data_IF_570582108238
#
_entry.id   IF_570582108238
#
_cell.length_a   1.000
_cell.length_b   1.000
_cell.length_c   1.000
_cell.angle_alpha   90.00
_cell.angle_beta   90.00
_cell.angle_gamma   90.00
#
_symmetry.space_group_name_H-M   'P 1'
#
loop_
_entity.id
_entity.type
_entity.pdbx_description
1 polymer ?
#
# COMPACT_ATOMS: atom_id res chain seq x y z
N UNK A 1 -4.11 -32.62 -24.60
CA UNK A 1 -4.65 -31.08 -24.02
C UNK A 1 -3.79 -31.02 -23.14
N UNK A 2 -2.62 -29.97 -23.07
CA UNK A 2 -1.83 -28.68 -23.62
C UNK A 2 -2.24 -27.90 -21.76
N UNK A 3 -1.42 -28.43 -21.13
CA UNK A 3 -0.42 -27.56 -20.39
C UNK A 3 -0.09 -26.28 -21.05
N UNK A 4 -0.73 -25.29 -20.19
CA UNK A 4 -0.45 -23.70 -20.68
C UNK A 4 0.89 -22.70 -19.85
N UNK A 5 2.16 -23.25 -20.49
CA UNK A 5 3.85 -22.74 -20.05
C UNK A 5 2.77 -21.76 -20.32
N UNK A 6 2.89 -20.55 -19.06
CA UNK A 6 3.11 -19.21 -18.98
C UNK A 6 5.25 -18.89 -19.26
N UNK A 7 5.05 -18.33 -20.39
CA UNK A 7 6.57 -17.91 -20.67
C UNK A 7 6.68 -16.69 -19.88
N UNK A 8 8.09 -16.97 -18.59
CA UNK A 8 8.55 -15.75 -18.59
C UNK A 8 9.75 -14.78 -18.89
N UNK A 9 9.51 -13.81 -19.35
CA UNK A 9 10.22 -12.61 -19.57
C UNK A 9 11.39 -12.12 -18.41
N UNK A 10 12.53 -11.93 -18.66
CA UNK A 10 13.65 -11.66 -18.49
C UNK A 10 13.71 -10.14 -16.86
N UNK A 11 13.18 -10.89 -16.28
CA UNK A 11 12.65 -9.43 -15.10
C UNK A 11 11.73 -10.17 -13.70
N UNK A 12 11.94 -11.68 -13.48
CA UNK A 12 11.26 -12.05 -12.63
C UNK A 12 11.50 -11.97 -11.31
N UNK A 13 11.30 -10.82 -10.96
CA UNK A 13 11.47 -10.29 -9.01
C UNK A 13 9.48 -10.37 -9.22
N UNK A 14 8.83 -11.24 -7.96
CA UNK A 14 7.30 -11.21 -8.17
C UNK A 14 7.16 -9.86 -7.63
N UNK A 15 6.36 -9.10 -8.06
CA UNK A 15 5.84 -7.81 -7.46
C UNK A 15 6.11 -8.06 -5.95
N UNK A 16 6.17 -6.83 -4.99
CA UNK A 16 6.01 -7.02 -3.53
C UNK A 16 4.47 -7.01 -3.17
N UNK A 17 4.06 -8.16 -2.56
CA UNK A 17 2.99 -8.33 -2.00
C UNK A 17 2.38 -7.54 -1.03
N UNK A 18 1.34 -6.86 -1.22
CA UNK A 18 0.82 -5.85 -0.64
C UNK A 18 -0.50 -6.25 -0.09
N UNK A 19 -1.33 -6.63 1.02
CA UNK A 19 -2.00 -6.86 2.21
C UNK A 19 -2.56 -6.02 3.00
N UNK A 20 -3.79 -6.21 3.37
CA UNK A 20 -4.18 -5.53 4.52
C UNK A 20 -4.81 -6.34 5.51
N UNK A 21 -4.67 -5.89 6.97
CA UNK A 21 -4.55 -6.61 8.08
C UNK A 21 -6.14 -6.14 8.13
N UNK A 22 -7.05 -7.21 8.73
CA UNK A 22 -8.74 -6.76 9.03
C UNK A 22 -9.02 -5.78 9.49
N UNK A 23 -8.15 -5.38 10.63
CA UNK A 23 -8.17 -3.82 11.65
C UNK A 23 -8.29 -2.94 10.14
N UNK A 24 -7.45 -2.45 9.26
CA UNK A 24 -7.20 -1.76 8.26
C UNK A 24 -7.96 -1.80 7.30
N UNK A 25 -8.94 -2.92 6.87
CA UNK A 25 -9.53 -2.91 6.12
C UNK A 25 -10.87 -2.85 6.52
N UNK A 26 -11.07 -2.48 8.23
CA UNK A 26 -12.26 -1.81 8.78
C UNK A 26 -12.41 -0.68 8.77
N UNK A 27 -11.00 0.26 8.86
CA UNK A 27 -10.90 1.66 8.66
C UNK A 27 -10.63 2.27 7.49
N UNK A 28 -10.79 1.34 6.15
CA UNK A 28 -10.76 1.79 4.75
C UNK A 28 -12.04 1.78 4.33
N UNK A 29 -12.86 1.27 5.42
CA UNK A 29 -14.87 1.11 4.48
C UNK A 29 -15.04 2.39 5.43
N UNK A 30 -14.51 3.15 6.68
CA UNK A 30 -15.09 4.31 7.11
C UNK A 30 -14.74 5.07 6.41
N UNK A 31 -13.38 5.45 6.06
CA UNK A 31 -12.59 6.21 5.11
C UNK A 31 -13.14 6.67 3.69
N UNK A 32 -13.31 5.30 3.45
CA UNK A 32 -13.66 5.66 1.92
C UNK A 32 -15.21 5.57 1.88
N UNK A 33 -16.32 5.84 2.92
CA UNK A 33 -17.53 6.40 3.26
C UNK A 33 -17.75 7.97 3.24
N UNK A 34 -16.46 8.27 3.69
CA UNK A 34 -16.14 9.87 4.13
C UNK A 34 -15.73 10.16 3.07
N UNK A 35 -14.96 10.22 2.97
CA UNK A 35 -13.98 10.66 1.47
C UNK A 35 -14.07 9.77 0.11
N UNK A 36 -14.23 9.25 -0.24
CA UNK A 36 -14.58 8.63 -1.61
C UNK A 36 -13.67 7.39 -1.72
N UNK A 37 -13.02 7.02 -3.16
CA UNK A 37 -11.94 6.26 -3.37
C UNK A 37 -11.06 6.16 -3.16
N UNK A 38 -10.26 5.71 -2.50
CA UNK A 38 -8.88 5.24 -1.32
C UNK A 38 -7.42 5.34 -2.45
N UNK A 39 -6.39 5.68 -2.20
CA UNK A 39 -5.20 5.79 -2.35
C UNK A 39 -4.19 5.60 -1.56
N UNK A 40 -3.01 4.79 -1.74
CA UNK A 40 -1.77 4.95 -0.66
C UNK A 40 -0.59 5.53 -1.04
N UNK A 41 0.06 6.23 -0.57
CA UNK A 41 1.56 6.48 -1.19
C UNK A 41 2.42 6.24 -0.07
N UNK A 42 3.66 5.37 -0.12
CA UNK A 42 4.28 5.28 0.15
C UNK A 42 6.16 5.73 0.00
N UNK A 43 6.80 6.71 0.29
CA UNK A 43 7.93 7.64 0.44
C UNK A 43 8.86 6.80 1.37
N UNK A 44 9.79 7.14 0.75
CA UNK A 44 11.05 6.69 1.78
C UNK A 44 11.78 7.71 2.16
N UNK A 45 11.53 7.69 3.62
CA UNK A 45 12.05 8.90 5.06
C UNK A 45 12.41 8.86 5.76
N UNK A 46 13.47 9.81 6.18
CA UNK A 46 14.79 10.05 7.53
C UNK A 46 14.61 8.97 8.86
N UNK A 47 13.99 8.58 8.96
CA UNK A 47 13.95 7.71 10.37
C UNK A 47 13.01 6.50 10.03
N UNK A 48 14.01 5.53 9.40
CA UNK A 48 12.81 3.60 8.97
C UNK A 48 11.76 3.53 8.23
N UNK A 49 11.53 4.51 7.22
CA UNK A 49 10.51 4.46 6.40
C UNK A 49 9.48 4.66 6.82
N UNK A 50 9.01 5.81 6.13
CA UNK A 50 7.79 6.45 6.49
C UNK A 50 6.09 5.42 7.00
N UNK A 51 5.38 5.69 7.99
CA UNK A 51 4.15 5.24 7.93
C UNK A 51 3.26 5.15 5.99
N UNK A 52 2.97 4.20 5.88
CA UNK A 52 1.87 4.77 4.66
C UNK A 52 1.45 5.23 4.73
N UNK A 53 0.64 6.24 3.74
CA UNK A 53 -0.25 7.49 3.84
C UNK A 53 -1.30 7.04 2.98
N UNK A 54 -2.61 7.26 3.87
CA UNK A 54 -3.91 7.08 2.81
C UNK A 54 -4.27 8.68 2.63
N UNK A 55 -4.72 8.90 0.77
CA UNK A 55 -5.48 10.02 0.51
C UNK A 55 -6.82 9.80 0.25
N UNK A 56 -7.38 10.28 -0.28
CA UNK A 56 -8.34 10.36 -1.74
C UNK A 56 -7.24 10.06 -2.98
N UNK A 57 -8.11 9.43 -3.67
CA UNK A 57 -7.83 8.60 -5.13
C UNK A 57 -7.57 10.37 -5.64
N UNK A 58 -6.35 9.93 -5.81
CA UNK A 58 -5.65 11.33 -7.30
C UNK A 58 -5.06 12.29 -6.62
N UNK A 59 -5.27 12.76 -5.12
CA UNK A 59 -5.24 13.91 -4.58
C UNK A 59 -3.50 13.77 -4.34
N UNK A 60 -2.87 12.62 -3.65
CA UNK A 60 -1.76 12.34 -4.13
C UNK A 60 -1.16 12.36 -5.55
N UNK A 61 -0.21 13.36 -5.92
CA UNK A 61 0.25 13.45 -7.16
C UNK A 61 1.38 12.51 -8.07
N UNK A 62 0.89 11.19 -8.21
CA UNK A 62 2.00 10.21 -8.65
C UNK A 62 2.88 10.71 -9.41
N UNK A 63 3.86 10.35 -10.04
CA UNK A 63 4.75 10.84 -11.34
C UNK A 63 5.55 9.23 -12.08
N UNK A 64 7.17 9.63 -12.56
CA UNK A 64 7.93 8.90 -13.31
C UNK A 64 8.35 8.80 -11.49
N UNK A 65 8.19 9.02 -10.76
CA UNK A 65 9.29 9.05 -9.49
C UNK A 65 8.41 7.80 -8.42
N UNK A 66 7.49 7.25 -8.92
CA UNK A 66 6.40 5.96 -8.58
C UNK A 66 6.23 5.13 -9.09
N UNK A 67 5.76 4.02 -8.51
CA UNK A 67 5.59 2.67 -9.02
C UNK A 67 4.27 2.58 -8.10
N UNK A 68 3.19 2.38 -9.30
CA UNK A 68 1.80 1.09 -8.31
C UNK A 68 2.26 0.11 -8.34
N UNK A 69 2.30 -1.01 -7.23
CA UNK A 69 3.20 -1.73 -6.73
C UNK A 69 1.37 -2.75 -6.25
N UNK A 70 0.34 -2.38 -6.22
CA UNK A 70 -0.85 -3.17 -6.10
C UNK A 70 -1.88 -2.12 -6.58
N UNK A 71 -3.15 -3.14 -6.84
CA UNK A 71 -4.04 -2.58 -6.89
C UNK A 71 -5.13 -3.52 -6.01
N UNK A 72 -5.38 -3.27 -4.80
CA UNK A 72 -5.87 -3.89 -3.66
C UNK A 72 -7.55 -4.28 -3.88
N UNK A 73 -8.10 -5.10 -4.33
CA UNK A 73 -9.55 -5.66 -3.78
C UNK A 73 -9.91 -5.35 -2.16
N UNK A 74 -10.43 -4.78 -1.72
CA UNK A 74 -10.85 -4.69 -0.54
C UNK A 74 -12.54 -4.85 -0.30
N UNK A 75 -12.86 -6.23 0.66
CA UNK A 75 -14.52 -6.54 0.90
C UNK A 75 -15.04 -5.13 1.48
N UNK A 76 -16.22 -4.58 0.88
CA UNK A 76 -16.67 -3.75 1.15
C UNK A 76 -16.60 -2.38 0.84
N UNK A 77 -15.16 -2.19 0.20
CA UNK A 77 -14.92 -0.98 -0.27
C UNK A 77 -15.03 -1.45 -2.67
N UNK A 78 -16.14 -0.76 -2.92
CA UNK A 78 -16.32 -0.83 -4.40
C UNK A 78 -15.31 -0.69 -5.29
N UNK A 79 -14.57 0.50 -5.18
CA UNK A 79 -13.35 0.74 -6.25
C UNK A 79 -11.76 0.19 -5.45
N UNK A 80 -10.70 -0.27 -6.25
CA UNK A 80 -9.87 -0.68 -5.84
C UNK A 80 -9.17 -0.01 -5.19
N UNK A 81 -7.94 -0.48 -4.28
CA UNK A 81 -7.19 0.66 -3.30
C UNK A 81 -5.69 0.69 -4.16
N UNK A 82 -5.02 2.25 -4.77
CA UNK A 82 -4.26 1.38 -5.32
C UNK A 82 -3.11 2.14 -4.32
N UNK A 83 -2.28 1.17 -4.24
CA UNK A 83 -0.40 1.29 -3.35
C UNK A 83 0.65 1.55 -4.32
N UNK A 84 0.74 3.08 -3.62
CA UNK A 84 2.26 3.41 -4.34
C UNK A 84 2.97 3.70 -3.73
N UNK A 85 4.41 3.56 -4.43
CA UNK A 85 6.20 3.63 -3.79
C UNK A 85 6.33 4.33 -4.18
N UNK A 86 7.42 5.53 -3.98
CA UNK A 86 8.41 5.72 -4.56
C UNK A 86 9.64 4.63 -5.31
N UNK A 87 10.16 4.74 -6.13
CA UNK A 87 11.22 4.22 -6.80
C UNK A 87 12.65 3.56 -6.23
N UNK A 88 12.92 4.83 -5.63
CA UNK A 88 13.77 4.62 -4.32
C UNK A 88 13.47 3.77 -3.43
N UNK A 89 12.48 4.13 -3.15
CA UNK A 89 12.16 2.80 -1.68
C UNK A 89 11.61 1.28 -2.36
N UNK A 90 10.99 1.17 -3.66
CA UNK A 90 10.71 0.14 -4.39
C UNK A 90 11.77 -0.57 -4.62
N UNK A 91 13.22 -0.26 -5.11
CA UNK A 91 14.16 -0.93 -5.38
C UNK A 91 14.75 -1.75 -4.54
N UNK A 92 14.81 -1.36 -3.18
CA UNK A 92 14.79 -1.48 -1.66
C UNK A 92 14.39 -3.15 -1.71
N UNK A 93 13.20 -2.64 -1.49
CA UNK A 93 11.44 -3.64 -0.78
C UNK A 93 10.86 -4.52 -2.26
N UNK A 94 11.69 -4.48 -3.23
CA UNK A 94 10.87 -5.49 -4.09
C UNK A 94 10.55 -6.77 -4.20
N UNK A 95 11.29 -8.22 -2.69
CA UNK A 95 11.10 -9.04 -2.36
C UNK A 95 10.55 -9.10 -1.18
N UNK A 96 9.84 -7.88 -0.76
CA UNK A 96 9.43 -7.85 0.41
C UNK A 96 7.84 -8.13 0.13
N UNK A 97 7.03 -8.76 1.32
CA UNK A 97 5.29 -8.98 1.77
C UNK A 97 5.66 -7.29 2.45
N UNK A 98 4.91 -6.67 2.29
CA UNK A 98 3.86 -5.14 2.78
C UNK A 98 2.56 -5.79 3.29
N UNK A 99 2.48 -6.07 4.77
CA UNK A 99 0.93 -5.84 5.46
C UNK A 99 0.82 -4.63 5.74
N UNK A 100 -0.25 -3.89 5.83
CA UNK A 100 -0.27 -2.86 6.06
C UNK A 100 -1.74 -2.83 7.00
N UNK A 101 -1.25 -2.60 8.57
CA UNK A 101 -1.89 -2.72 9.36
C UNK A 101 -2.19 -1.39 10.06
N UNK A 102 -2.86 -0.97 11.25
CA UNK A 102 -3.58 0.29 11.96
C UNK A 102 -2.93 0.10 13.22
N UNK A 103 -2.65 1.29 14.21
CA UNK A 103 -2.69 1.11 15.18
C UNK A 103 -3.11 2.43 16.00
N UNK A 104 -3.39 2.76 17.30
CA UNK A 104 -3.38 3.60 18.11
C UNK A 104 -2.32 4.38 17.82
N UNK A 105 -2.35 5.48 17.56
CA UNK A 105 -1.03 6.83 17.71
C UNK A 105 -1.50 7.61 16.46
N UNK A 106 -0.55 9.23 16.81
CA UNK A 106 -0.77 10.03 15.84
C UNK A 106 0.24 10.00 14.52
N UNK A 107 -1.08 9.44 13.56
CA UNK A 107 -0.48 9.66 11.93
C UNK A 107 -0.26 10.78 10.99
N UNK A 108 0.34 11.17 10.46
CA UNK A 108 0.94 11.93 9.94
C UNK A 108 -0.40 13.27 9.20
N UNK A 109 -0.24 14.28 9.44
CA UNK A 109 -1.19 15.20 9.39
C UNK A 109 -2.22 15.25 8.30
N UNK A 110 -0.64 14.80 6.97
CA UNK A 110 -1.58 14.47 5.78
C UNK A 110 -2.30 13.52 5.28
N UNK A 111 -2.63 12.42 6.25
CA UNK A 111 -2.89 10.95 6.42
C UNK A 111 -4.65 10.99 6.58
N UNK A 112 -5.42 10.66 5.79
CA UNK A 112 -6.59 10.63 5.88
C UNK A 112 -7.17 9.76 7.34
N UNK A 113 -6.53 9.23 8.14
CA UNK A 113 -6.99 8.49 9.58
C UNK A 113 -6.70 9.27 10.59
N UNK A 114 -5.61 10.40 10.14
CA UNK A 114 -4.83 10.91 11.10
C UNK A 114 -5.85 11.95 12.52
N UNK A 115 -6.71 12.31 11.77
CA UNK A 115 -8.48 12.40 13.05
C UNK A 115 -8.87 11.70 13.82
N UNK A 116 -8.45 10.86 13.96
CA UNK A 116 -9.39 9.14 14.11
C UNK A 116 -8.28 8.66 15.33
N UNK A 117 -7.00 9.30 15.33
CA UNK A 117 -6.24 9.00 16.68
C UNK A 117 -5.79 7.94 16.18
N UNK A 118 -5.27 7.31 14.89
CA UNK A 118 -4.90 6.22 14.83
C UNK A 118 -3.95 6.81 13.55
N UNK A 119 -2.64 5.28 13.05
CA UNK A 119 -2.39 5.42 12.04
C UNK A 119 -1.80 4.32 11.52
N UNK A 120 -1.73 4.03 9.93
CA UNK A 120 -1.38 3.25 9.15
C UNK A 120 0.08 2.67 9.42
N UNK A 121 0.30 1.49 9.24
CA UNK A 121 1.45 0.98 9.58
C UNK A 121 2.49 -0.26 8.86
N UNK A 122 3.41 -0.42 7.62
CA UNK A 122 3.66 -1.32 7.01
C UNK A 122 4.57 -2.71 8.43
N UNK A 123 3.66 -3.33 8.42
CA UNK A 123 4.95 -4.55 8.81
C UNK A 123 5.36 -5.72 7.66
N UNK A 124 6.51 -5.62 7.70
CA UNK A 124 7.43 -6.36 6.50
C UNK A 124 7.94 -7.72 7.75
N UNK A 125 7.63 -8.68 6.65
CA UNK A 125 8.21 -10.02 6.69
C UNK A 125 9.28 -10.21 5.99
N UNK A 126 10.71 -10.18 6.33
CA UNK A 126 11.15 -10.90 5.47
C UNK A 126 10.92 -12.55 5.10
N UNK A 127 10.54 -12.41 3.69
CA UNK A 127 10.96 -13.98 2.77
C UNK A 127 11.95 -14.41 2.81
N UNK A 128 12.39 -15.50 3.35
CA UNK A 128 13.69 -16.38 4.08
C UNK A 128 13.58 -16.76 2.57
N UNK A 129 15.00 -16.85 1.93
CA UNK A 129 16.09 -17.35 1.24
C UNK A 129 15.73 -19.06 0.87
#
# INVERSE_FOLDING_TARGET
MTTHETNHAPGDAPAPVVEFTPAAAVLLRRLRADHGPLMFHQSGGCCDGSAPMCYPAGEFRTGNSDVLLASLDVTGVAEPVHFWMSKSQYEVWAHTRLIVDVVEGRGSGFSLEAPEGVRFLIRSRLVGS
#
